data_IF_243732970698
#
_entry.id   IF_243732970698
#
_cell.length_a   1.000
_cell.length_b   1.000
_cell.length_c   1.000
_cell.angle_alpha   90.00
_cell.angle_beta   90.00
_cell.angle_gamma   90.00
#
_symmetry.space_group_name_H-M   'P 1'
#
loop_
_entity.id
_entity.type
_entity.pdbx_description
1 polymer ?
2 non-polymer ?
3 water ?
#
# COMPACT_ATOMS: atom_id res chain seq x y z
N UNK A 4 5.73 -15.23 -4.51
CA UNK A 4 5.54 -15.48 -3.10
C UNK A 4 6.48 -16.53 -2.53
N UNK A 5 7.18 -16.17 -1.45
CA UNK A 5 8.26 -17.01 -0.94
C UNK A 5 7.73 -18.19 -0.13
N UNK A 6 6.83 -17.93 0.81
CA UNK A 6 6.47 -18.92 1.82
C UNK A 6 5.68 -20.06 1.20
N UNK A 7 6.25 -21.26 1.25
CA UNK A 7 5.53 -22.48 0.90
C UNK A 7 4.95 -23.18 2.12
N UNK A 8 5.39 -22.82 3.31
CA UNK A 8 4.89 -23.40 4.56
C UNK A 8 4.07 -22.33 5.29
N UNK A 9 4.34 -22.05 6.56
CA UNK A 9 3.58 -21.05 7.31
C UNK A 9 4.18 -19.68 7.07
N UNK A 10 3.32 -18.66 7.03
CA UNK A 10 3.74 -17.28 6.84
C UNK A 10 3.84 -16.58 8.18
N UNK A 11 4.84 -15.71 8.31
CA UNK A 11 5.09 -15.00 9.56
C UNK A 11 5.09 -13.49 9.33
N UNK A 12 4.57 -12.71 10.28
CA UNK A 12 4.53 -11.25 10.10
C UNK A 12 5.85 -10.59 10.45
N UNK A 13 5.80 -9.29 10.75
CA UNK A 13 6.99 -8.53 11.10
C UNK A 13 7.09 -8.35 12.61
N UNK A 14 8.21 -7.75 13.02
CA UNK A 14 8.59 -7.75 14.43
C UNK A 14 7.69 -6.85 15.27
N UNK A 15 7.36 -5.66 14.76
CA UNK A 15 6.99 -4.53 15.56
C UNK A 15 8.13 -3.56 15.75
N UNK A 16 9.36 -4.06 15.67
CA UNK A 16 10.55 -3.25 15.45
C UNK A 16 10.91 -3.17 13.97
N UNK A 17 10.19 -3.91 13.13
CA UNK A 17 10.36 -3.83 11.69
C UNK A 17 11.12 -4.96 11.04
N UNK A 18 11.33 -6.07 11.74
CA UNK A 18 12.11 -7.19 11.22
C UNK A 18 11.16 -8.32 10.84
N UNK A 19 11.37 -8.90 9.66
CA UNK A 19 10.56 -10.03 9.22
C UNK A 19 10.91 -11.25 10.06
N UNK A 20 9.90 -11.83 10.71
CA UNK A 20 10.12 -12.99 11.56
C UNK A 20 10.59 -14.21 10.77
N UNK A 21 10.42 -14.20 9.45
CA UNK A 21 10.75 -15.36 8.63
C UNK A 21 12.15 -15.26 8.03
N UNK A 22 12.47 -14.14 7.38
CA UNK A 22 13.74 -14.00 6.67
C UNK A 22 14.76 -13.16 7.42
N UNK A 23 14.43 -12.68 8.63
CA UNK A 23 15.39 -11.98 9.49
C UNK A 23 15.93 -10.71 8.83
N UNK A 24 15.08 -10.03 8.07
CA UNK A 24 15.46 -8.80 7.40
C UNK A 24 14.50 -7.68 7.78
N UNK A 25 14.96 -6.44 7.61
CA UNK A 25 14.14 -5.26 7.83
C UNK A 25 13.63 -4.78 6.48
N UNK A 26 12.39 -5.08 6.10
CA UNK A 26 11.93 -4.76 4.75
C UNK A 26 11.84 -3.27 4.52
N UNK A 27 12.30 -2.79 3.37
CA UNK A 27 12.10 -1.38 3.00
C UNK A 27 10.63 -1.11 2.73
N UNK A 28 10.23 0.17 2.67
CA UNK A 28 8.80 0.46 2.48
C UNK A 28 8.21 -0.13 1.21
N UNK A 29 8.99 -0.21 0.13
CA UNK A 29 8.51 -0.82 -1.10
C UNK A 29 8.29 -2.32 -0.98
N UNK A 30 8.68 -2.93 0.14
CA UNK A 30 8.45 -4.34 0.38
C UNK A 30 7.58 -4.59 1.61
N UNK A 31 6.95 -3.55 2.15
CA UNK A 31 6.18 -3.66 3.38
C UNK A 31 4.70 -3.43 3.11
N UNK A 32 3.86 -4.24 3.75
CA UNK A 32 2.41 -4.14 3.63
C UNK A 32 1.79 -4.31 5.01
N UNK A 33 0.92 -3.38 5.38
CA UNK A 33 0.21 -3.44 6.65
C UNK A 33 -1.24 -3.82 6.41
N UNK A 34 -1.79 -4.62 7.33
CA UNK A 34 -3.16 -5.09 7.20
C UNK A 34 -4.14 -3.95 7.43
N UNK A 35 -5.26 -3.99 6.71
CA UNK A 35 -6.31 -3.01 6.92
C UNK A 35 -7.21 -3.28 8.10
N UNK A 36 -7.05 -4.43 8.75
CA UNK A 36 -7.88 -4.82 9.88
C UNK A 36 -7.09 -4.74 11.18
N UNK A 37 -6.06 -5.57 11.34
CA UNK A 37 -5.25 -5.58 12.55
C UNK A 37 -4.06 -4.63 12.49
N UNK A 38 -3.77 -4.07 11.31
CA UNK A 38 -2.64 -3.18 11.08
C UNK A 38 -1.36 -3.85 11.55
N UNK A 39 -1.10 -5.05 11.03
CA UNK A 39 0.18 -5.70 11.27
C UNK A 39 1.03 -5.61 10.02
N UNK A 40 2.29 -5.19 10.11
CA UNK A 40 3.14 -5.15 8.92
C UNK A 40 3.61 -6.54 8.53
N UNK A 41 3.58 -6.81 7.23
CA UNK A 41 4.02 -8.08 6.67
C UNK A 41 5.05 -7.83 5.58
N UNK A 42 6.04 -8.71 5.50
CA UNK A 42 7.03 -8.64 4.42
C UNK A 42 6.40 -9.24 3.17
N UNK A 43 6.15 -8.40 2.17
CA UNK A 43 5.40 -8.84 0.99
C UNK A 43 6.17 -9.90 0.21
N UNK A 44 7.49 -9.93 0.34
CA UNK A 44 8.28 -10.94 -0.36
C UNK A 44 8.03 -12.33 0.22
N UNK A 45 7.88 -12.43 1.54
CA UNK A 45 7.73 -13.70 2.22
C UNK A 45 6.28 -14.18 2.30
N UNK A 46 5.37 -13.55 1.56
CA UNK A 46 3.98 -13.98 1.58
C UNK A 46 3.79 -15.22 0.71
N UNK A 47 2.66 -15.90 0.92
CA UNK A 47 2.32 -17.05 0.09
C UNK A 47 1.68 -16.60 -1.22
N UNK A 48 0.71 -15.69 -1.13
CA UNK A 48 0.03 -15.14 -2.30
C UNK A 48 0.06 -13.62 -2.19
N UNK A 49 1.10 -12.98 -2.72
CA UNK A 49 1.13 -11.52 -2.70
C UNK A 49 -0.01 -10.95 -3.51
N UNK A 50 -0.46 -9.74 -3.20
CA UNK A 50 -1.57 -9.15 -3.95
C UNK A 50 -1.19 -8.90 -5.40
N UNK A 51 -2.15 -9.13 -6.30
CA UNK A 51 -1.90 -9.07 -7.73
C UNK A 51 -2.62 -7.93 -8.43
N UNK A 52 -3.57 -7.27 -7.78
CA UNK A 52 -4.25 -6.12 -8.34
C UNK A 52 -4.00 -4.90 -7.47
N UNK A 53 -4.23 -3.72 -8.05
CA UNK A 53 -3.99 -2.48 -7.32
C UNK A 53 -4.98 -2.31 -6.17
N UNK A 54 -6.23 -2.72 -6.38
CA UNK A 54 -7.22 -2.60 -5.31
C UNK A 54 -6.94 -3.57 -4.18
N UNK A 55 -6.48 -4.78 -4.50
CA UNK A 55 -6.14 -5.75 -3.46
C UNK A 55 -4.94 -5.29 -2.65
N UNK A 56 -4.07 -4.47 -3.23
CA UNK A 56 -2.93 -3.94 -2.50
C UNK A 56 -3.33 -2.80 -1.57
N UNK A 57 -4.36 -2.04 -1.93
CA UNK A 57 -4.80 -0.92 -1.11
C UNK A 57 -5.59 -1.39 0.10
N UNK A 58 -6.66 -2.14 -0.13
CA UNK A 58 -7.45 -2.73 0.95
C UNK A 58 -6.98 -4.17 1.21
N UNK A 59 -5.68 -4.30 1.48
CA UNK A 59 -5.08 -5.60 1.70
C UNK A 59 -5.41 -6.11 3.10
N UNK A 60 -5.70 -7.41 3.19
CA UNK A 60 -6.01 -8.07 4.45
C UNK A 60 -5.04 -9.22 4.65
N UNK A 61 -4.38 -9.24 5.81
CA UNK A 61 -3.29 -10.16 6.06
C UNK A 61 -3.80 -11.60 6.15
N UNK A 62 -2.91 -12.58 5.96
CA UNK A 62 -3.35 -13.99 5.99
C UNK A 62 -4.05 -14.39 7.28
N UNK A 63 -3.70 -13.77 8.41
CA UNK A 63 -4.37 -14.11 9.67
C UNK A 63 -5.79 -13.55 9.72
N UNK A 64 -6.06 -12.47 8.99
CA UNK A 64 -7.38 -11.87 8.98
C UNK A 64 -8.25 -12.35 7.82
N UNK A 65 -7.65 -12.84 6.75
CA UNK A 65 -8.40 -13.30 5.58
C UNK A 65 -9.18 -14.58 5.90
N UNK B 8 -2.57 16.39 -17.49
CA UNK B 8 -1.71 17.50 -17.11
C UNK B 8 -2.16 18.12 -15.79
N UNK B 9 -3.48 18.14 -15.57
CA UNK B 9 -4.04 18.69 -14.34
C UNK B 9 -4.31 17.56 -13.35
N UNK B 10 -3.27 17.11 -12.65
CA UNK B 10 -3.40 16.09 -11.62
C UNK B 10 -3.53 16.78 -10.26
N UNK B 11 -4.66 16.55 -9.58
CA UNK B 11 -4.92 17.23 -8.33
C UNK B 11 -5.07 16.23 -7.19
N UNK B 12 -4.51 16.54 -6.01
CA UNK B 12 -4.60 15.60 -4.88
C UNK B 12 -5.88 15.72 -4.09
N UNK B 13 -5.85 15.27 -2.84
CA UNK B 13 -6.99 15.32 -1.94
C UNK B 13 -6.81 16.42 -0.91
N UNK B 14 -7.92 17.01 -0.48
CA UNK B 14 -7.89 18.03 0.55
C UNK B 14 -7.70 17.36 1.92
N UNK B 15 -7.58 18.19 2.96
CA UNK B 15 -7.44 17.64 4.30
C UNK B 15 -8.65 16.84 4.74
N UNK B 16 -9.85 17.31 4.38
CA UNK B 16 -11.07 16.58 4.71
C UNK B 16 -11.18 15.27 3.94
N UNK B 17 -10.54 15.18 2.78
CA UNK B 17 -10.57 13.98 1.96
C UNK B 17 -11.24 14.14 0.62
N UNK B 18 -11.94 15.24 0.36
CA UNK B 18 -12.63 15.42 -0.91
C UNK B 18 -11.59 15.62 -2.01
N UNK B 19 -11.64 14.77 -3.04
CA UNK B 19 -10.67 14.83 -4.12
C UNK B 19 -10.85 16.12 -4.92
N UNK B 20 -9.75 16.84 -5.13
CA UNK B 20 -9.77 18.12 -5.84
C UNK B 20 -9.86 17.96 -7.36
N UNK B 21 -10.30 16.79 -7.84
CA UNK B 21 -10.55 16.58 -9.26
C UNK B 21 -11.89 15.91 -9.54
N UNK B 22 -12.57 15.38 -8.53
CA UNK B 22 -13.88 14.79 -8.72
C UNK B 22 -14.86 15.11 -7.59
N UNK B 23 -14.44 15.87 -6.58
CA UNK B 23 -15.32 16.31 -5.49
C UNK B 23 -15.97 15.12 -4.77
N UNK B 24 -15.17 14.10 -4.48
CA UNK B 24 -15.65 12.91 -3.79
C UNK B 24 -14.68 12.54 -2.68
N UNK B 25 -15.18 11.77 -1.71
CA UNK B 25 -14.36 11.26 -0.62
C UNK B 25 -14.01 9.80 -0.91
N UNK B 26 -12.84 9.51 -1.47
CA UNK B 26 -12.58 8.16 -1.96
C UNK B 26 -12.48 7.17 -0.81
N UNK B 27 -12.76 5.90 -1.05
CA UNK B 27 -12.57 4.87 -0.02
C UNK B 27 -11.12 4.46 0.07
N UNK B 28 -10.74 3.65 1.07
CA UNK B 28 -9.35 3.18 1.14
C UNK B 28 -8.89 2.44 -0.10
N UNK B 29 -9.78 1.70 -0.76
CA UNK B 29 -9.43 1.01 -2.00
C UNK B 29 -9.15 1.97 -3.15
N UNK B 30 -9.35 3.28 -2.95
CA UNK B 30 -9.09 4.27 -3.99
C UNK B 30 -8.20 5.41 -3.50
N UNK B 31 -7.57 5.27 -2.33
CA UNK B 31 -6.71 6.30 -1.77
C UNK B 31 -5.27 5.82 -1.76
N UNK B 32 -4.36 6.69 -2.18
CA UNK B 32 -2.94 6.37 -2.27
C UNK B 32 -2.15 7.54 -1.68
N UNK B 33 -1.42 7.28 -0.60
CA UNK B 33 -0.67 8.31 0.10
C UNK B 33 0.77 8.32 -0.39
N UNK B 34 1.29 9.51 -0.67
CA UNK B 34 2.65 9.63 -1.18
C UNK B 34 3.66 9.30 -0.09
N UNK B 35 4.75 8.65 -0.49
CA UNK B 35 5.81 8.26 0.41
C UNK B 35 6.77 9.35 0.82
N UNK B 36 6.67 10.55 0.24
CA UNK B 36 7.56 11.65 0.56
C UNK B 36 6.84 12.82 1.23
N UNK B 37 5.70 13.25 0.68
CA UNK B 37 4.96 14.39 1.20
C UNK B 37 3.69 13.98 1.93
N UNK B 38 3.52 12.68 2.22
CA UNK B 38 2.37 12.08 2.90
C UNK B 38 1.06 12.77 2.54
N UNK B 39 0.86 13.06 1.25
CA UNK B 39 -0.39 13.65 0.78
C UNK B 39 -1.26 12.59 0.13
N UNK B 40 -2.54 12.49 0.49
CA UNK B 40 -3.41 11.50 -0.13
C UNK B 40 -3.82 11.91 -1.54
N UNK B 41 -4.03 10.90 -2.38
CA UNK B 41 -4.46 11.12 -3.76
C UNK B 41 -5.55 10.12 -4.11
N UNK B 42 -6.40 10.50 -5.06
CA UNK B 42 -7.42 9.62 -5.60
C UNK B 42 -6.84 8.92 -6.83
N UNK B 43 -6.67 7.60 -6.74
CA UNK B 43 -6.05 6.87 -7.84
C UNK B 43 -6.94 6.90 -9.08
N UNK B 44 -8.26 6.93 -8.90
CA UNK B 44 -9.16 6.99 -10.04
C UNK B 44 -8.90 8.24 -10.88
N UNK B 45 -8.62 9.36 -10.24
CA UNK B 45 -8.34 10.61 -10.93
C UNK B 45 -6.88 10.75 -11.32
N UNK B 46 -6.07 9.72 -11.10
CA UNK B 46 -4.67 9.75 -11.52
C UNK B 46 -4.56 9.42 -13.00
N UNK B 47 -3.71 10.17 -13.70
CA UNK B 47 -3.52 9.93 -15.13
C UNK B 47 -2.82 8.60 -15.38
N UNK B 48 -1.73 8.34 -14.65
CA UNK B 48 -0.94 7.11 -14.79
C UNK B 48 -0.84 6.43 -13.43
N UNK B 49 -1.74 5.50 -13.13
CA UNK B 49 -1.65 4.75 -11.87
C UNK B 49 -0.38 3.93 -11.81
N UNK B 50 0.03 3.48 -10.62
CA UNK B 50 1.24 2.66 -10.52
C UNK B 50 1.11 1.37 -11.31
N UNK B 51 2.25 0.86 -11.77
CA UNK B 51 2.28 -0.32 -12.64
C UNK B 51 2.91 -1.54 -11.99
N UNK B 52 3.60 -1.39 -10.86
CA UNK B 52 4.21 -2.51 -10.17
C UNK B 52 3.76 -2.50 -8.71
N UNK B 53 4.16 -3.54 -7.98
CA UNK B 53 3.84 -3.62 -6.56
C UNK B 53 4.73 -2.69 -5.74
N UNK B 54 6.01 -2.57 -6.12
CA UNK B 54 6.91 -1.67 -5.40
C UNK B 54 6.49 -0.22 -5.56
N UNK B 55 6.08 0.17 -6.77
CA UNK B 55 5.62 1.54 -7.00
C UNK B 55 4.28 1.82 -6.33
N UNK B 56 3.57 0.78 -5.88
CA UNK B 56 2.35 0.97 -5.11
C UNK B 56 2.62 1.02 -3.61
N UNK B 57 3.55 0.20 -3.12
CA UNK B 57 3.84 0.16 -1.69
C UNK B 57 4.56 1.43 -1.25
N UNK B 58 5.58 1.84 -2.00
CA UNK B 58 6.23 3.14 -1.81
C UNK B 58 5.90 3.96 -3.05
N UNK B 59 4.85 4.77 -2.95
CA UNK B 59 4.34 5.54 -4.07
C UNK B 59 4.81 6.98 -3.96
N UNK B 60 5.31 7.53 -5.06
CA UNK B 60 5.69 8.93 -5.15
C UNK B 60 4.65 9.65 -6.00
N UNK B 61 4.02 10.66 -5.42
CA UNK B 61 2.94 11.36 -6.09
C UNK B 61 3.46 12.12 -7.31
N UNK B 62 2.57 12.50 -8.23
CA UNK B 62 3.02 13.27 -9.41
C UNK B 62 3.80 14.53 -9.06
N UNK B 63 3.37 15.26 -8.02
CA UNK B 63 4.08 16.48 -7.62
C UNK B 63 5.44 16.20 -7.01
N UNK B 64 5.75 14.94 -6.71
CA UNK B 64 7.08 14.57 -6.23
C UNK B 64 7.86 13.85 -7.32
X LIG C 1 -4.67 -8.58 9.72
X LIG D 1 10.83 -11.69 4.99
X LIG E 1 4.43 13.61 -2.89
X LIG F 1 -11.11 12.01 -7.60
#
# INVERSE_FOLDING_TARGET
>A
GPLGMARDIQLPCDGDGVCMRCKSNPPPEESLTCGTCVTPWHVSCLSSPPKTLASTLQWHCPDCSGE
>B
GPLGMARDIQLPCDGDGVCMRCKSNPPPEESLTCGTCVTPWHVSCLSSPPKTLASTLQWHCPDCSGE
>C hetero
1 ZN ZN
>D hetero
1 ZN ZN
>E hetero
1 ZN ZN
>F hetero
1 ZN ZN
#
